data_IF_095007997843
#
_entry.id   IF_095007997843
#
_cell.length_a   1.000
_cell.length_b   1.000
_cell.length_c   1.000
_cell.angle_alpha   90.00
_cell.angle_beta   90.00
_cell.angle_gamma   90.00
#
_symmetry.space_group_name_H-M   'P 1'
#
loop_
_entity.id
_entity.type
_entity.pdbx_description
1 polymer ?
#
# COMPACT_ATOMS: atom_id res chain seq x y z
N UNK A 1 24.14 -1.99 4.10
CA UNK A 1 24.47 -0.99 4.67
C UNK A 1 25.16 0.45 4.11
N UNK A 2 25.66 -0.18 3.00
CA UNK A 2 26.82 0.90 1.83
C UNK A 2 25.61 2.35 1.69
N UNK A 3 24.12 1.31 1.04
CA UNK A 3 23.49 2.41 0.33
C UNK A 3 22.90 3.47 1.40
N UNK A 4 22.84 3.03 2.46
CA UNK A 4 22.51 4.28 3.62
C UNK A 4 23.52 5.19 4.35
N UNK A 5 24.89 4.81 4.14
CA UNK A 5 26.25 5.33 4.18
C UNK A 5 26.31 6.22 2.85
N UNK A 6 26.05 6.17 2.55
CA UNK A 6 26.26 6.95 0.70
C UNK A 6 25.30 7.75 0.11
N UNK A 7 24.08 7.37 0.55
CA UNK A 7 22.97 7.85 -0.70
C UNK A 7 21.51 8.29 0.23
N UNK A 8 21.60 7.86 1.49
CA UNK A 8 20.65 8.23 2.38
C UNK A 8 20.25 9.84 2.67
N UNK A 9 21.67 10.71 2.52
CA UNK A 9 21.20 12.62 2.48
C UNK A 9 21.09 12.93 1.33
N UNK A 10 20.61 11.89 -0.05
CA UNK A 10 20.46 12.44 -1.18
C UNK A 10 18.45 12.23 -0.97
N UNK A 11 18.01 11.77 0.16
CA UNK A 11 16.84 11.61 0.23
C UNK A 11 16.41 13.30 0.55
N UNK A 12 17.30 14.32 1.54
CA UNK A 12 16.51 15.79 1.54
C UNK A 12 16.51 16.32 0.15
N UNK A 13 17.18 16.07 -0.68
CA UNK A 13 16.85 16.81 -2.43
C UNK A 13 15.03 16.29 -2.95
N UNK A 14 14.57 14.84 -2.54
CA UNK A 14 13.47 14.84 -3.20
C UNK A 14 12.14 15.22 -2.17
N UNK A 15 11.34 15.58 -3.28
CA UNK A 15 10.17 15.93 -3.17
C UNK A 15 9.02 14.84 -3.65
N UNK A 16 7.89 14.57 -2.77
CA UNK A 16 8.09 14.86 -1.27
C UNK A 16 9.13 13.58 -0.46
N UNK A 17 9.30 14.28 0.67
CA UNK A 17 10.14 13.95 1.11
C UNK A 17 9.41 12.22 2.09
N UNK A 18 10.17 11.33 2.08
CA UNK A 18 10.18 9.65 3.12
C UNK A 18 9.70 10.74 4.27
N UNK A 19 8.59 9.47 4.79
CA UNK A 19 8.50 9.60 6.34
C UNK A 19 9.08 8.39 6.85
N UNK A 20 9.97 9.06 7.89
CA UNK A 20 10.87 8.47 9.05
C UNK A 20 10.21 8.37 10.60
N UNK A 21 10.49 7.22 10.84
CA UNK A 21 10.03 6.89 12.52
C UNK A 21 10.90 5.95 13.03
N UNK A 22 11.31 5.97 14.44
CA UNK A 22 11.50 4.97 15.12
C UNK A 22 10.62 4.25 16.06
N UNK A 23 10.59 2.94 15.73
CA UNK A 23 9.79 1.99 16.59
C UNK A 23 10.47 1.66 18.09
N UNK A 24 9.95 1.91 18.40
CA UNK A 24 10.40 1.22 19.92
C UNK A 24 9.68 0.59 20.46
N UNK A 25 10.13 -0.57 21.54
CA UNK A 25 9.80 -1.30 22.26
C UNK A 25 8.28 -1.42 22.84
N UNK A 26 7.46 -1.94 22.60
CA UNK A 26 5.74 -1.92 22.66
C UNK A 26 4.84 -0.76 21.84
N UNK A 27 5.43 -0.18 20.84
CA UNK A 27 5.21 0.29 19.97
C UNK A 27 4.79 -0.60 18.90
N UNK A 28 3.25 -0.35 17.78
CA UNK A 28 3.04 -0.96 16.56
C UNK A 28 2.83 -0.05 15.80
N UNK A 29 3.89 -0.37 14.46
CA UNK A 29 3.64 0.40 12.86
C UNK A 29 2.66 -0.26 12.02
N UNK A 30 1.66 0.56 12.20
CA UNK A 30 0.51 0.42 10.84
C UNK A 30 1.56 0.79 9.37
N UNK A 31 1.53 -0.19 8.11
CA UNK A 31 1.94 0.00 7.25
C UNK A 31 0.52 0.04 6.01
N UNK A 32 0.09 0.83 5.30
CA UNK A 32 -0.99 0.85 4.53
C UNK A 32 -0.76 -0.03 3.09
N UNK A 33 -1.40 -0.78 2.66
CA UNK A 33 -0.95 -1.81 1.38
C UNK A 33 -0.60 -0.64 0.38
N UNK A 34 0.24 -0.97 -0.68
CA UNK A 34 1.11 -0.20 -1.52
C UNK A 34 1.92 0.92 -1.17
N UNK A 35 2.37 1.20 0.22
CA UNK A 35 3.61 1.88 0.90
C UNK A 35 5.06 1.12 0.40
N UNK A 36 5.42 1.65 0.12
CA UNK A 36 7.13 1.05 -0.07
C UNK A 36 7.87 1.62 1.41
N UNK A 37 8.07 0.65 1.77
CA UNK A 37 8.49 0.75 3.43
C UNK A 37 10.42 -0.08 3.63
N UNK A 38 10.70 0.23 4.19
CA UNK A 38 12.37 -0.18 4.91
C UNK A 38 12.41 0.25 6.39
N UNK A 39 12.98 -1.20 6.56
CA UNK A 39 13.39 -1.27 7.78
C UNK A 39 14.84 -1.44 8.31
N UNK A 40 15.62 -0.69 8.94
CA UNK A 40 17.17 -0.80 10.00
C UNK A 40 16.50 -0.73 11.41
N UNK A 41 17.30 -2.55 11.81
CA UNK A 41 17.64 -2.85 13.22
C UNK A 41 18.47 -1.67 13.67
N UNK A 42 18.61 -0.77 15.40
CA UNK A 42 19.39 0.36 15.57
C UNK A 42 19.77 -1.01 16.16
N UNK A 43 19.56 -1.89 17.04
CA UNK A 43 20.02 -2.83 18.31
C UNK A 43 19.90 -4.28 17.68
N UNK A 44 21.12 -4.72 18.27
CA UNK A 44 21.23 -6.18 17.74
C UNK A 44 19.91 -6.78 18.62
N UNK A 45 19.27 -7.14 17.32
CA UNK A 45 17.80 -7.51 17.44
C UNK A 45 18.07 -9.46 17.99
N UNK A 46 19.32 -10.42 17.68
CA UNK A 46 19.23 -11.87 18.35
C UNK A 46 19.28 -11.99 19.73
N UNK A 47 18.69 -11.72 20.56
CA UNK A 47 18.15 -11.64 21.82
C UNK A 47 17.05 -13.44 22.08
N UNK A 48 17.56 -14.12 22.78
CA UNK A 48 16.25 -15.02 22.78
C UNK A 48 14.99 -14.27 23.49
N UNK A 49 14.65 -12.94 23.73
CA UNK A 49 13.71 -12.45 24.23
C UNK A 49 13.19 -11.84 23.16
N UNK A 50 14.18 -11.86 21.81
CA UNK A 50 13.56 -11.24 20.55
C UNK A 50 12.29 -11.73 19.48
N UNK A 51 12.04 -12.62 19.62
CA UNK A 51 11.36 -13.57 19.23
C UNK A 51 9.37 -12.64 18.94
N UNK A 52 9.33 -11.85 20.19
CA UNK A 52 7.99 -10.78 20.73
C UNK A 52 8.51 -9.54 19.54
N UNK A 53 9.31 -8.66 19.76
CA UNK A 53 9.97 -7.67 19.21
C UNK A 53 9.77 -7.61 17.47
N UNK A 54 9.86 -8.19 16.45
CA UNK A 54 9.87 -8.17 15.40
C UNK A 54 8.83 -8.87 14.58
N UNK A 55 7.99 -9.59 15.04
CA UNK A 55 6.72 -10.35 14.77
C UNK A 55 5.99 -8.94 13.53
N UNK A 56 6.12 -9.47 12.34
CA UNK A 56 5.45 -8.26 11.22
C UNK A 56 4.59 -9.47 10.75
N UNK A 57 2.91 -9.10 10.89
CA UNK A 57 1.82 -9.69 10.05
C UNK A 57 1.53 -9.26 9.46
N UNK A 58 1.16 -9.75 7.80
CA UNK A 58 0.25 -9.19 7.11
C UNK A 58 -1.03 -9.29 7.52
N UNK A 59 -2.20 -8.16 6.92
CA UNK A 59 -3.68 -8.79 7.62
C UNK A 59 -4.39 -8.23 6.03
N UNK A 60 -5.69 -8.61 6.14
CA UNK A 60 -6.32 -8.48 5.30
C UNK A 60 -7.75 -7.91 5.74
N UNK A 61 -8.00 -6.75 5.45
CA UNK A 61 -9.00 -6.25 6.00
C UNK A 61 -10.07 -5.33 5.01
N UNK A 62 -11.48 -5.01 5.25
CA UNK A 62 -12.62 -4.27 4.34
C UNK A 62 -11.67 -3.49 3.13
N UNK A 63 -10.88 -2.47 3.84
CA UNK A 63 -10.13 -1.43 3.00
C UNK A 63 -9.26 -2.00 1.52
N UNK A 64 -8.71 -2.91 1.74
CA UNK A 64 -7.44 -3.94 1.04
C UNK A 64 -8.06 -5.17 0.30
N UNK A 65 -9.23 -5.68 0.62
CA UNK A 65 -9.79 -7.32 0.31
C UNK A 65 -9.75 -6.92 -1.22
N UNK A 66 -9.92 -6.18 -1.91
CA UNK A 66 -10.14 -6.10 -3.60
C UNK A 66 -8.82 -5.95 -4.40
N UNK A 67 -7.97 -5.18 -3.24
CA UNK A 67 -6.84 -4.92 -3.90
C UNK A 67 -6.00 -6.72 -3.81
N UNK A 68 -6.51 -7.17 -2.93
CA UNK A 68 -5.50 -8.69 -2.43
C UNK A 68 -6.47 -9.79 -3.26
N UNK A 69 -7.71 -9.15 -3.53
CA UNK A 69 -7.86 -10.14 -4.90
C UNK A 69 -7.81 -10.52 -6.41
N UNK A 70 -7.36 -9.08 -6.78
CA UNK A 70 -6.64 -8.57 -7.76
C UNK A 70 -5.21 -9.40 -7.98
N UNK A 71 -4.75 -9.53 -6.79
CA UNK A 71 -3.56 -9.70 -6.72
C UNK A 71 -3.42 -11.14 -6.58
N UNK A 72 -4.14 -11.77 -6.16
CA UNK A 72 -4.21 -13.65 -6.30
C UNK A 72 -4.60 -14.25 -7.51
N UNK A 73 -5.05 -13.22 -8.48
CA UNK A 73 -6.03 -13.21 -9.73
C UNK A 73 -5.37 -13.18 -10.65
N UNK A 74 -4.58 -12.14 -10.27
CA UNK A 74 -3.26 -11.39 -11.73
C UNK A 74 -1.94 -11.98 -11.57
N UNK A 75 -1.49 -12.34 -10.29
CA UNK A 75 0.02 -12.69 -10.03
C UNK A 75 0.20 -13.92 -8.82
N UNK A 76 -0.65 -15.12 -9.46
CA UNK A 76 -0.55 -16.64 -9.18
C UNK A 76 1.02 -17.23 -8.66
N UNK A 77 1.49 -16.52 -9.29
CA UNK A 77 2.97 -16.83 -9.28
C UNK A 77 3.92 -16.29 -7.78
N UNK A 78 3.37 -15.03 -7.70
CA UNK A 78 4.05 -14.19 -6.29
C UNK A 78 3.49 -14.74 -4.58
N UNK A 79 2.25 -15.99 -5.43
CA UNK A 79 1.80 -16.19 -3.99
C UNK A 79 2.40 -17.08 -3.49
N UNK A 80 3.40 -17.04 -2.26
CA UNK A 80 3.85 -18.44 -1.63
C UNK A 80 3.32 -18.97 -0.12
N UNK A 81 3.58 -19.72 0.16
CA UNK A 81 2.81 -20.39 1.53
C UNK A 81 1.85 -21.50 1.25
N UNK A 82 1.41 -21.58 0.08
CA UNK A 82 0.10 -22.72 -0.34
C UNK A 82 0.45 -23.62 -1.59
N UNK A 83 -0.22 -24.45 -1.27
CA UNK A 83 0.51 -25.71 -2.56
C UNK A 83 -0.22 -25.82 -3.49
N UNK A 84 -1.34 -24.43 -3.60
CA UNK A 84 -2.13 -24.69 -4.94
C UNK A 84 -1.92 -22.92 -5.33
N UNK A 85 -1.12 -22.75 -5.78
CA UNK A 85 -1.16 -21.01 -5.93
C UNK A 85 -2.22 -20.14 -7.31
N UNK A 86 -2.26 -21.14 -8.28
CA UNK A 86 -3.08 -21.00 -9.54
C UNK A 86 -4.50 -20.97 -8.76
N UNK A 87 -4.97 -22.03 -8.23
CA UNK A 87 -6.83 -22.34 -7.71
C UNK A 87 -6.85 -21.27 -6.32
N UNK A 88 -5.46 -20.64 -5.88
CA UNK A 88 -5.62 -20.14 -4.55
C UNK A 88 -7.19 -18.98 -4.52
N UNK A 89 -7.24 -18.09 -4.73
CA UNK A 89 -7.65 -17.19 -5.68
C UNK A 89 -9.40 -17.56 -5.69
N UNK A 90 -9.80 -18.96 -6.66
CA UNK A 90 -11.02 -19.16 -6.47
C UNK A 90 -11.10 -20.04 -5.10
N UNK A 91 -10.79 -20.62 -4.57
CA UNK A 91 -10.90 -21.38 -3.02
C UNK A 91 -11.09 -20.27 -2.33
N UNK A 92 -10.32 -18.71 -2.35
CA UNK A 92 -10.55 -17.80 -1.21
C UNK A 92 -11.59 -17.01 -1.57
N UNK A 93 -11.92 -16.92 -2.16
CA UNK A 93 -13.06 -16.18 -3.04
C UNK A 93 -14.46 -16.61 -2.25
N UNK A 94 -14.33 -18.12 -2.78
CA UNK A 94 -15.78 -19.30 -2.66
C UNK A 94 -16.01 -19.31 -0.92
N UNK A 95 -14.72 -19.52 -0.15
CA UNK A 95 -14.99 -19.45 1.33
C UNK A 95 -15.13 -17.92 2.16
N UNK A 96 -14.64 -17.11 1.01
CA UNK A 96 -14.78 -15.55 1.84
C UNK A 96 -16.55 -15.44 1.79
N UNK A 97 -17.17 -15.78 0.85
CA UNK A 97 -18.59 -14.93 0.40
C UNK A 97 -19.04 -16.62 1.25
N UNK A 98 -18.73 -17.81 1.29
CA UNK A 98 -19.53 -18.49 1.93
C UNK A 98 -19.66 -18.19 3.53
N UNK A 99 -18.34 -17.28 4.60
CA UNK A 99 -18.18 -16.87 5.83
C UNK A 99 -18.94 -15.58 5.77
N UNK A 100 -18.94 -14.76 4.69
CA UNK A 100 -19.41 -13.41 4.40
C UNK A 100 -20.43 -12.72 3.46
N UNK A 101 -21.61 -13.81 3.04
CA UNK A 101 -22.53 -13.54 1.91
C UNK A 101 -22.82 -12.00 1.79
N UNK A 102 -22.36 -11.86 0.47
CA UNK A 102 -23.76 -10.67 -0.18
C UNK A 102 -22.02 -9.23 0.24
N UNK A 103 -21.01 -9.62 0.90
CA UNK A 103 -19.81 -8.70 1.46
C UNK A 103 -19.20 -7.98 -0.17
N UNK A 104 -18.83 -8.71 -0.83
CA UNK A 104 -17.64 -8.77 -1.97
C UNK A 104 -18.47 -7.90 -2.94
N UNK A 105 -19.81 -8.51 -3.64
CA UNK A 105 -20.87 -7.47 -4.30
C UNK A 105 -20.99 -6.30 -3.88
N UNK A 106 -21.43 -5.65 -2.76
CA UNK A 106 -21.30 -4.57 -2.15
C UNK A 106 -20.32 -3.85 -1.93
N UNK A 107 -18.85 -4.49 -2.05
CA UNK A 107 -17.58 -3.43 -2.31
C UNK A 107 -17.23 -3.50 -3.62
N UNK A 108 -17.42 -4.61 -4.77
CA UNK A 108 -17.44 -4.19 -5.99
C UNK A 108 -18.12 -3.17 -6.51
N UNK A 109 -19.59 -3.47 -6.06
CA UNK A 109 -20.41 -2.10 -6.52
C UNK A 109 -19.86 -0.38 -5.43
N UNK A 110 -19.44 -0.80 -4.62
CA UNK A 110 -18.68 0.46 -4.26
C UNK A 110 -18.00 1.43 -4.69
N UNK A 111 -16.79 0.14 -5.13
CA UNK A 111 -15.38 0.29 -6.28
C UNK A 111 -15.91 0.85 -7.47
N UNK A 112 -17.05 0.62 -8.11
CA UNK A 112 -17.56 1.11 -9.68
C UNK A 112 -17.98 2.05 -9.54
N UNK A 113 -18.93 2.47 -8.25
CA UNK A 113 -19.51 3.99 -8.27
C UNK A 113 -17.75 4.72 -7.94
N UNK A 114 -17.54 4.84 -7.10
CA UNK A 114 -16.45 5.48 -6.76
C UNK A 114 -15.70 5.66 -8.37
N UNK A 115 -15.04 4.46 -8.68
CA UNK A 115 -14.69 4.78 -10.28
C UNK A 115 -15.16 5.25 -11.17
N UNK A 116 -16.62 5.34 -11.62
CA UNK A 116 -17.67 6.64 -11.93
C UNK A 116 -17.05 7.87 -11.66
N UNK A 117 -17.24 7.85 -10.29
CA UNK A 117 -17.18 9.63 -9.73
C UNK A 117 -15.84 9.98 -10.48
N UNK A 118 -15.01 9.21 -10.26
CA UNK A 118 -13.40 9.58 -10.03
C UNK A 118 -13.26 10.22 -11.77
N UNK A 119 -13.88 8.85 -13.09
CA UNK A 119 -13.86 9.72 -14.63
C UNK A 119 -14.65 10.32 -14.60
N UNK A 120 -15.60 10.77 -14.29
CA UNK A 120 -16.60 12.10 -14.71
C UNK A 120 -15.92 13.28 -14.02
N UNK A 121 -14.75 13.46 -12.87
CA UNK A 121 -14.19 14.14 -12.32
C UNK A 121 -13.14 14.64 -13.42
N UNK A 122 -12.43 13.69 -13.85
CA UNK A 122 -11.77 13.76 -14.83
C UNK A 122 -11.86 14.62 -16.15
N UNK A 123 -13.11 14.22 -16.24
CA UNK A 123 -13.59 14.03 -17.73
C UNK A 123 -13.86 15.86 -17.71
N UNK A 124 -14.69 16.26 -16.34
CA UNK A 124 -15.39 17.70 -15.63
C UNK A 124 -13.55 18.69 -16.12
N UNK A 125 -12.68 18.09 -15.26
CA UNK A 125 -10.96 18.63 -15.41
C UNK A 125 -10.31 19.08 -17.34
N UNK A 126 -11.30 17.73 -18.15
CA UNK A 126 -10.48 17.81 -19.30
C UNK A 126 -11.97 19.27 -19.90
N UNK A 127 -12.64 19.29 -19.67
CA UNK A 127 -13.86 20.06 -20.18
C UNK A 127 -13.91 21.50 -19.84
N UNK A 128 -13.27 21.61 -18.50
CA UNK A 128 -12.83 22.78 -18.12
C UNK A 128 -11.92 23.66 -18.36
N UNK A 129 -11.79 24.35 -19.80
CA UNK A 129 -10.81 24.49 -20.29
C UNK A 129 -10.13 26.06 -20.18
N UNK A 130 -10.35 26.45 -18.59
CA UNK A 130 -9.18 27.24 -17.54
C UNK A 130 -8.62 26.66 -17.22
N UNK A 131 -7.47 27.35 -18.42
CA UNK A 131 -5.87 26.52 -17.70
C UNK A 131 -5.21 27.25 -16.66
N UNK A 132 -4.68 25.76 -16.30
CA UNK A 132 -3.83 26.05 -15.14
C UNK A 132 -2.48 26.57 -14.99
N UNK A 133 -2.56 28.16 -14.98
CA UNK A 133 -1.01 28.78 -15.01
C UNK A 133 -0.36 28.74 -13.62
N UNK A 134 1.00 27.99 -14.38
CA UNK A 134 2.06 28.40 -13.04
C UNK A 134 2.34 30.21 -13.15
N UNK A 135 1.95 30.58 -11.96
CA UNK A 135 2.26 32.24 -12.09
C UNK A 135 3.82 32.19 -11.19
N UNK A 136 4.68 32.03 -12.18
CA UNK A 136 5.95 32.62 -11.68
C UNK A 136 6.03 33.83 -12.20
N UNK A 137 6.31 34.48 -11.06
CA UNK A 137 6.40 36.08 -10.98
C UNK A 137 8.35 36.01 -10.94
N UNK A 138 8.68 36.52 -12.25
CA UNK A 138 9.83 36.62 -12.29
C UNK A 138 9.85 38.27 -11.38
N UNK A 139 10.73 38.24 -10.58
CA UNK A 139 11.48 39.34 -9.38
C UNK A 139 12.85 39.72 -10.61
N UNK A 140 12.46 40.56 -11.44
CA UNK A 140 13.65 41.75 -11.77
C UNK A 140 14.01 43.09 -10.98
N UNK A 141 14.81 42.47 -10.03
CA UNK A 141 16.12 43.26 -9.71
C UNK A 141 17.58 42.88 -9.52
#
# INVERSE_FOLDING_TARGET
>A
MEWHLNFYKKINQIRPRPIEAICRAGEVMFVPNGWWHMVVNLEDSIGWSCLYQGSTANYVGAHNLLSVLQFLRDKPDQVSGVVDGNGFYAKFRAAFQRAHPGVLEKMEQMERKEAEVRMTTWERLKEGGSGFSFGFVVEDE
#
